data_IF_872737281822
#
_entry.id   IF_872737281822
#
_cell.length_a   1.000
_cell.length_b   1.000
_cell.length_c   1.000
_cell.angle_alpha   90.00
_cell.angle_beta   90.00
_cell.angle_gamma   90.00
#
_symmetry.space_group_name_H-M   'P 1'
#
loop_
_entity.id
_entity.type
_entity.pdbx_description
1 polymer ?
#
# COMPACT_ATOMS: atom_id res chain seq x y z
N UNK A 1 -1.41 -49.46 -41.99
CA UNK A 1 -0.97 -49.69 -40.54
C UNK A 1 -0.74 -48.76 -39.74
N UNK A 2 -1.45 -47.88 -39.07
CA UNK A 2 -2.39 -48.08 -37.75
C UNK A 2 -1.15 -47.97 -36.63
N UNK A 3 -1.20 -46.84 -36.00
CA UNK A 3 -1.04 -46.59 -34.17
C UNK A 3 -0.86 -45.45 -33.63
N UNK A 4 -1.73 -44.61 -33.81
CA UNK A 4 -2.52 -44.11 -32.75
C UNK A 4 -1.37 -43.95 -31.68
N UNK A 5 -1.46 -42.37 -30.97
CA UNK A 5 -2.29 -41.74 -30.03
C UNK A 5 -1.55 -42.10 -28.66
N UNK A 6 -0.79 -41.38 -28.14
CA UNK A 6 -0.31 -41.02 -26.96
C UNK A 6 -0.39 -39.58 -26.50
N UNK A 7 -1.55 -39.66 -26.16
CA UNK A 7 -1.95 -38.10 -25.37
C UNK A 7 -1.62 -38.11 -23.79
N UNK A 8 -0.76 -37.65 -23.43
CA UNK A 8 0.07 -37.27 -22.24
C UNK A 8 -0.93 -37.04 -21.45
N UNK A 9 -1.96 -37.44 -20.44
CA UNK A 9 -2.49 -37.73 -19.08
C UNK A 9 -1.64 -37.61 -18.33
N UNK A 10 -1.14 -36.22 -17.26
CA UNK A 10 -0.55 -35.96 -16.34
C UNK A 10 -0.70 -34.51 -15.57
N UNK A 11 -1.70 -34.91 -14.93
CA UNK A 11 -2.22 -34.08 -13.70
C UNK A 11 -3.94 -33.78 -13.52
N UNK A 12 -4.46 -34.78 -12.96
CA UNK A 12 -5.93 -35.00 -12.51
C UNK A 12 -5.91 -36.02 -11.35
N UNK A 13 -4.77 -36.02 -10.33
CA UNK A 13 -5.30 -37.30 -9.22
C UNK A 13 -4.31 -36.76 -7.84
N UNK A 14 -4.65 -35.22 -7.37
CA UNK A 14 -4.30 -35.21 -5.88
C UNK A 14 -6.11 -34.31 -5.66
N UNK A 15 -6.94 -34.39 -4.94
CA UNK A 15 -7.77 -34.04 -4.59
C UNK A 15 -8.93 -34.68 -4.28
N UNK A 16 -9.20 -35.90 -3.63
CA UNK A 16 -9.87 -36.79 -3.29
C UNK A 16 -9.39 -37.87 -2.32
N UNK A 17 -9.10 -37.25 -1.33
CA UNK A 17 -9.43 -38.69 -0.12
C UNK A 17 -9.12 -37.85 1.43
N UNK A 18 -10.15 -37.11 2.31
CA UNK A 18 -10.95 -37.34 3.41
C UNK A 18 -12.35 -36.93 3.45
N UNK A 19 -12.39 -39.15 3.29
CA UNK A 19 -13.68 -39.12 4.16
C UNK A 19 -13.56 -38.50 5.79
N UNK A 20 -14.47 -37.64 6.41
CA UNK A 20 -14.38 -38.09 7.73
C UNK A 20 -15.60 -38.54 7.58
N UNK A 21 -15.35 -40.10 8.05
CA UNK A 21 -16.59 -41.01 8.47
C UNK A 21 -16.43 -40.70 10.34
N UNK A 22 -17.73 -39.80 10.54
CA UNK A 22 -18.18 -39.86 11.60
C UNK A 22 -19.36 -40.45 11.72
N UNK A 23 -19.90 -41.78 11.85
CA UNK A 23 -20.90 -42.57 12.07
C UNK A 23 -21.10 -43.28 13.40
N UNK A 24 -21.63 -43.23 14.50
CA UNK A 24 -21.87 -44.54 15.60
C UNK A 24 -21.10 -44.35 16.57
N UNK A 25 -20.73 -43.97 17.20
CA UNK A 25 -21.22 -44.45 19.04
C UNK A 25 -22.31 -44.07 19.57
N UNK A 26 -22.96 -44.78 20.23
CA UNK A 26 -24.36 -44.80 20.73
C UNK A 26 -24.12 -44.05 22.18
N UNK A 27 -24.79 -43.24 22.45
CA UNK A 27 -25.77 -43.07 23.92
C UNK A 27 -26.95 -43.24 23.46
N UNK A 28 -27.81 -44.25 23.80
CA UNK A 28 -29.59 -43.98 24.01
C UNK A 28 -29.97 -43.97 25.33
N UNK A 29 -31.28 -42.98 25.35
CA UNK A 29 -31.68 -42.89 26.72
C UNK A 29 -31.39 -41.94 28.31
N UNK A 30 -31.71 -41.11 27.52
CA UNK A 30 -33.40 -41.02 28.75
C UNK A 30 -33.26 -39.04 28.30
N UNK A 31 -35.06 -39.30 28.35
CA UNK A 31 -35.67 -37.75 29.00
C UNK A 31 -36.25 -36.93 27.61
N UNK A 32 -37.52 -36.99 27.37
CA UNK A 32 -38.48 -36.05 26.92
C UNK A 32 -38.28 -34.98 27.43
N UNK A 33 -37.26 -34.01 27.34
CA UNK A 33 -37.76 -32.96 28.17
C UNK A 33 -37.31 -31.45 27.40
N UNK A 34 -38.09 -30.82 26.43
CA UNK A 34 -38.35 -29.73 26.00
C UNK A 34 -37.52 -28.51 26.80
N UNK A 35 -36.70 -28.09 26.70
CA UNK A 35 -35.89 -26.92 27.27
C UNK A 35 -35.68 -26.24 25.97
N UNK A 36 -36.44 -24.92 25.38
CA UNK A 36 -36.31 -23.98 25.07
C UNK A 36 -34.57 -23.23 25.38
N UNK A 37 -33.46 -23.61 25.17
CA UNK A 37 -32.94 -22.82 25.83
C UNK A 37 -32.23 -21.87 24.94
N UNK A 38 -32.49 -20.38 25.18
CA UNK A 38 -32.67 -19.26 24.58
C UNK A 38 -31.13 -18.99 23.59
N UNK A 39 -30.92 -19.30 22.09
CA UNK A 39 -29.69 -19.24 21.42
C UNK A 39 -29.91 -17.73 21.71
N UNK A 40 -28.68 -17.14 22.66
CA UNK A 40 -28.33 -15.99 22.71
C UNK A 40 -27.72 -15.64 21.49
N UNK A 41 -28.03 -15.27 20.54
CA UNK A 41 -27.60 -14.26 19.39
C UNK A 41 -27.15 -13.27 20.52
N UNK A 42 -25.60 -13.49 20.75
CA UNK A 42 -24.52 -12.10 20.69
C UNK A 42 -24.69 -11.28 19.62
N UNK A 43 -25.67 -10.47 19.32
CA UNK A 43 -25.14 -9.35 18.60
C UNK A 43 -24.13 -8.49 18.20
N UNK A 44 -22.87 -9.36 18.42
CA UNK A 44 -21.58 -8.52 17.94
C UNK A 44 -22.16 -6.69 17.43
N UNK A 45 -22.04 -6.04 18.40
CA UNK A 45 -22.19 -4.75 17.88
C UNK A 45 -21.32 -4.39 16.62
N UNK A 46 -21.86 -4.40 15.31
CA UNK A 46 -21.09 -4.13 14.26
C UNK A 46 -20.27 -2.67 14.27
N UNK A 47 -18.73 -2.63 14.14
CA UNK A 47 -18.12 -1.41 14.25
C UNK A 47 -18.99 -0.16 13.77
N UNK A 48 -19.22 0.82 14.08
CA UNK A 48 -20.10 1.95 13.76
C UNK A 48 -19.24 2.26 12.71
N UNK A 49 -19.46 2.65 11.46
CA UNK A 49 -18.35 2.75 10.63
C UNK A 49 -17.72 4.22 10.79
N UNK A 50 -16.23 4.54 10.54
CA UNK A 50 -15.82 6.32 10.09
C UNK A 50 -15.20 5.95 9.15
N UNK A 51 -16.14 6.11 7.94
CA UNK A 51 -15.96 6.89 6.73
C UNK A 51 -16.61 8.30 7.19
N UNK A 52 -15.35 8.63 8.24
CA UNK A 52 -15.46 10.00 7.95
C UNK A 52 -15.50 10.68 6.73
N UNK A 53 -15.56 11.84 6.01
CA UNK A 53 -15.69 12.12 4.99
C UNK A 53 -14.21 13.51 4.82
N UNK A 54 -13.78 13.40 5.76
CA UNK A 54 -12.30 13.57 5.68
C UNK A 54 -11.40 12.37 6.41
N UNK A 55 -11.93 11.31 6.21
CA UNK A 55 -10.61 10.19 5.95
C UNK A 55 -10.25 9.98 4.81
N UNK A 56 -9.38 10.57 4.16
CA UNK A 56 -8.37 10.12 3.19
C UNK A 56 -7.61 8.78 3.12
N UNK A 57 -8.18 7.76 3.28
CA UNK A 57 -6.99 6.76 3.32
C UNK A 57 -7.61 5.55 3.49
N UNK A 58 -6.51 4.02 3.96
CA UNK A 58 -7.13 2.73 4.18
C UNK A 58 -7.14 3.16 6.08
N UNK A 59 -8.03 2.81 6.64
CA UNK A 59 -8.67 3.10 7.80
C UNK A 59 -7.90 1.48 8.31
N UNK A 60 -7.64 1.63 9.74
CA UNK A 60 -7.76 0.86 10.27
C UNK A 60 -8.25 -0.29 10.27
N UNK A 61 -9.82 -1.04 10.39
CA UNK A 61 -10.46 -1.85 10.06
C UNK A 61 -10.23 -2.30 8.46
N UNK A 62 -9.84 -1.67 7.43
CA UNK A 62 -9.36 -2.08 5.67
C UNK A 62 -7.95 -3.11 6.34
N UNK A 63 -7.08 -2.10 6.82
CA UNK A 63 -5.63 -2.85 7.01
C UNK A 63 -5.62 -3.90 7.81
N UNK A 64 -6.64 -4.19 8.78
CA UNK A 64 -6.82 -5.42 9.75
C UNK A 64 -7.67 -6.76 8.51
N UNK A 65 -8.68 -6.08 7.86
CA UNK A 65 -8.83 -7.19 6.93
C UNK A 65 -8.18 -7.46 5.65
N UNK A 66 -7.16 -6.56 5.33
CA UNK A 66 -6.14 -6.66 4.61
C UNK A 66 -5.33 -7.70 4.71
N UNK A 67 -4.65 -7.68 6.10
CA UNK A 67 -3.48 -8.53 7.03
C UNK A 67 -4.05 -9.85 6.85
N UNK A 68 -5.46 -9.85 7.26
CA UNK A 68 -5.91 -11.25 7.83
C UNK A 68 -5.87 -12.00 6.89
N UNK A 69 -6.73 -11.30 5.84
CA UNK A 69 -6.59 -12.00 4.06
C UNK A 69 -4.85 -12.56 3.53
N UNK A 70 -4.09 -12.05 4.25
CA UNK A 70 -3.09 -11.98 3.45
C UNK A 70 -2.51 -13.33 4.58
N UNK A 71 -2.22 -13.35 5.59
CA UNK A 71 -2.16 -15.01 6.54
C UNK A 71 -3.11 -16.00 6.07
N UNK A 72 -4.09 -15.72 5.76
CA UNK A 72 -4.90 -16.46 4.94
C UNK A 72 -4.20 -17.08 3.87
N UNK A 73 -4.04 -16.27 2.97
CA UNK A 73 -2.86 -16.89 1.60
C UNK A 73 -1.65 -17.34 1.95
N UNK A 74 -0.48 -16.48 2.94
CA UNK A 74 0.51 -17.39 3.32
C UNK A 74 0.20 -18.62 3.74
N UNK A 75 -0.97 -19.15 4.50
CA UNK A 75 -0.85 -20.22 4.88
C UNK A 75 -1.60 -21.21 3.94
N UNK A 76 -2.32 -21.18 3.10
CA UNK A 76 -2.19 -21.94 1.72
C UNK A 76 -1.17 -22.22 0.89
N UNK A 77 0.18 -21.86 1.56
CA UNK A 77 1.09 -22.14 0.30
C UNK A 77 1.39 -22.19 -0.91
N UNK A 78 0.28 -21.60 -1.57
CA UNK A 78 -0.28 -21.33 -2.79
C UNK A 78 0.74 -20.17 -3.34
N UNK A 79 1.23 -20.40 -4.87
CA UNK A 79 2.22 -19.50 -5.38
C UNK A 79 1.29 -18.37 -5.66
N UNK A 80 1.76 -17.07 -5.49
CA UNK A 80 1.19 -15.80 -4.97
C UNK A 80 2.07 -14.86 -6.06
N UNK A 81 1.17 -13.89 -6.83
CA UNK A 81 1.35 -13.11 -7.73
C UNK A 81 0.81 -11.62 -7.12
N UNK A 82 1.67 -10.38 -7.46
CA UNK A 82 1.08 -8.98 -7.41
C UNK A 82 1.08 -8.27 -8.81
N UNK A 83 0.49 -7.66 -9.01
CA UNK A 83 -0.12 -6.65 -10.28
C UNK A 83 -0.14 -5.50 -9.62
N UNK A 84 0.31 -4.88 -10.56
CA UNK A 84 0.14 -2.85 -10.40
C UNK A 84 -0.73 -2.93 -11.35
N UNK A 85 -2.10 -2.54 -11.52
CA UNK A 85 -2.69 -1.94 -12.73
C UNK A 85 -3.23 -0.34 -12.25
N UNK A 86 -2.31 0.28 -13.58
CA UNK A 86 -2.32 1.79 -13.20
C UNK A 86 -2.29 2.39 -14.17
N UNK A 87 -1.27 2.04 -15.21
CA UNK A 87 -0.56 2.73 -16.03
C UNK A 87 -1.63 4.00 -16.57
N UNK A 88 -2.40 3.32 -17.81
CA UNK A 88 -3.30 4.14 -18.59
C UNK A 88 -4.96 4.46 -17.91
N UNK A 89 -4.72 3.70 -16.40
CA UNK A 89 -5.98 4.51 -15.44
C UNK A 89 -5.50 5.50 -14.50
N UNK A 90 -4.28 6.01 -14.64
CA UNK A 90 -4.29 7.19 -14.02
C UNK A 90 -4.38 8.51 -14.70
N UNK A 91 -4.67 8.73 -16.07
CA UNK A 91 -5.91 9.91 -16.35
C UNK A 91 -7.21 9.17 -16.93
N UNK A 92 -7.46 8.38 -16.45
CA UNK A 92 -9.10 8.33 -16.54
C UNK A 92 -9.86 8.81 -15.21
N UNK A 93 -10.99 9.18 -15.36
CA UNK A 93 -12.16 9.22 -14.49
C UNK A 93 -12.09 8.01 -13.42
N UNK A 94 -12.06 8.15 -11.98
CA UNK A 94 -12.36 7.18 -11.51
C UNK A 94 -13.46 5.96 -11.53
N UNK A 95 -14.63 6.24 -11.99
CA UNK A 95 -15.73 6.17 -12.20
C UNK A 95 -15.03 4.77 -13.71
N UNK A 96 -14.56 5.02 -14.91
CA UNK A 96 -13.85 4.44 -15.95
C UNK A 96 -12.93 3.48 -15.30
N UNK A 97 -11.68 3.84 -14.73
CA UNK A 97 -10.74 3.13 -14.22
C UNK A 97 -10.98 1.74 -13.25
N UNK A 98 -11.99 2.22 -12.54
CA UNK A 98 -12.68 1.03 -11.67
C UNK A 98 -13.37 -0.09 -12.62
N UNK A 99 -13.88 0.47 -13.94
CA UNK A 99 -14.54 -0.56 -14.74
C UNK A 99 -13.54 -2.12 -15.45
N UNK A 100 -12.31 -0.90 -15.67
CA UNK A 100 -11.20 -1.53 -16.23
C UNK A 100 -10.98 -2.82 -15.14
N UNK A 101 -10.49 -2.17 -14.14
CA UNK A 101 -10.32 -3.11 -12.64
C UNK A 101 -10.93 -4.00 -12.56
N UNK A 102 -12.65 -3.84 -12.76
CA UNK A 102 -13.22 -4.74 -12.32
C UNK A 102 -13.08 -5.98 -14.22
N UNK A 103 -13.23 -5.60 -15.24
CA UNK A 103 -12.71 -6.35 -16.45
C UNK A 103 -11.50 -7.57 -15.54
N UNK A 104 -9.98 -6.66 -15.38
CA UNK A 104 -9.14 -7.27 -15.30
C UNK A 104 -9.56 -8.41 -14.32
N UNK A 105 -10.45 -8.09 -13.12
CA UNK A 105 -10.32 -9.13 -11.49
C UNK A 105 -11.21 -10.12 -12.46
N UNK A 106 -12.17 -10.12 -13.48
CA UNK A 106 -12.96 -10.77 -14.17
C UNK A 106 -12.38 -11.71 -15.00
N UNK A 107 -11.45 -11.41 -15.99
CA UNK A 107 -10.46 -11.76 -16.40
C UNK A 107 -9.59 -13.11 -15.66
N UNK A 108 -8.79 -12.51 -14.85
CA UNK A 108 -8.25 -13.60 -13.86
C UNK A 108 -8.89 -14.40 -13.13
N UNK A 109 -10.20 -14.30 -12.78
CA UNK A 109 -11.35 -15.15 -11.67
C UNK A 109 -11.27 -16.79 -13.62
N UNK A 110 -11.15 -15.95 -14.36
CA UNK A 110 -11.66 -17.19 -15.27
C UNK A 110 -10.12 -17.69 -15.56
N UNK A 111 -9.23 -16.90 -15.79
CA UNK A 111 -7.55 -17.55 -15.52
C UNK A 111 -7.35 -18.80 -14.25
N UNK A 112 -7.70 -18.20 -13.50
CA UNK A 112 -7.43 -18.92 -12.16
C UNK A 112 -8.30 -20.64 -11.91
N UNK A 113 -9.84 -20.51 -12.24
CA UNK A 113 -10.55 -21.22 -12.94
C UNK A 113 -9.83 -22.45 -14.10
N UNK A 114 -9.65 -22.02 -14.84
CA UNK A 114 -9.02 -22.95 -15.67
C UNK A 114 -8.13 -23.51 -16.17
N UNK A 115 -7.04 -22.76 -14.72
CA UNK A 115 -5.35 -23.52 -14.19
C UNK A 115 -5.85 -24.59 -12.94
N UNK A 116 -6.84 -24.25 -12.62
CA UNK A 116 -7.15 -25.20 -11.38
C UNK A 116 -6.79 -24.58 -10.07
N UNK A 117 -6.79 -23.28 -10.00
CA UNK A 117 -6.39 -22.08 -8.80
C UNK A 117 -7.85 -21.71 -8.00
N UNK A 118 -7.84 -21.59 -7.01
CA UNK A 118 -8.64 -20.79 -6.08
C UNK A 118 -8.96 -19.79 -6.41
N UNK A 119 -9.93 -18.88 -6.46
CA UNK A 119 -10.31 -17.53 -6.99
C UNK A 119 -9.68 -16.92 -6.46
N UNK A 120 -8.70 -16.61 -5.91
CA UNK A 120 -8.32 -15.88 -4.37
C UNK A 120 -7.73 -14.46 -4.72
N UNK A 121 -8.15 -13.66 -4.31
CA UNK A 121 -7.68 -12.15 -4.67
C UNK A 121 -7.97 -10.98 -3.39
N UNK A 122 -6.70 -10.04 -3.09
CA UNK A 122 -6.42 -8.98 -2.49
C UNK A 122 -6.67 -7.83 -3.27
N UNK A 123 -7.17 -7.01 -3.75
CA UNK A 123 -7.09 -5.56 -4.33
C UNK A 123 -7.24 -4.39 -3.02
N UNK A 124 -6.11 -3.63 -3.12
CA UNK A 124 -6.35 -2.52 -2.69
C UNK A 124 -6.31 -1.04 -3.59
N UNK A 125 -6.59 -0.29 -3.60
CA UNK A 125 -6.82 0.39 -4.27
C UNK A 125 -6.22 2.45 -3.60
N UNK A 126 -5.14 2.52 -4.80
CA UNK A 126 -4.51 3.33 -4.20
C UNK A 126 -4.81 5.05 -5.24
N UNK A 127 -4.54 6.26 -4.52
CA UNK A 127 -5.01 7.40 -5.34
C UNK A 127 -3.82 8.28 -5.51
N UNK A 128 -2.85 7.93 -5.15
CA UNK A 128 -1.45 8.96 -5.13
C UNK A 128 -0.79 8.49 -6.43
N UNK A 129 -1.01 10.07 -7.36
CA UNK A 129 -0.26 10.07 -8.68
C UNK A 129 -1.71 9.34 -9.57
N UNK A 130 -2.80 9.17 -8.94
CA UNK A 130 -3.82 8.93 -9.69
C UNK A 130 -4.70 7.25 -9.51
N UNK A 131 -5.83 6.93 -9.56
CA UNK A 131 -6.26 5.70 -8.84
C UNK A 131 -5.64 5.00 -9.63
N UNK A 132 -5.25 3.78 -9.23
CA UNK A 132 -4.84 2.35 -9.69
C UNK A 132 -5.32 1.29 -8.92
N UNK A 133 -4.43 -0.02 -8.67
CA UNK A 133 -5.13 -1.03 -8.45
C UNK A 133 -4.24 -1.72 -8.08
N UNK A 134 -3.59 -2.17 -6.71
CA UNK A 134 -2.76 -3.26 -6.31
C UNK A 134 -3.33 -4.71 -6.19
N UNK A 135 -3.39 -6.11 -7.04
CA UNK A 135 -4.13 -6.63 -6.96
C UNK A 135 -2.90 -8.29 -6.62
N UNK A 136 -3.23 -8.48 -5.09
CA UNK A 136 -2.17 -10.08 -5.14
C UNK A 136 -3.70 -10.76 -4.98
N UNK A 137 -2.72 -12.12 -5.88
CA UNK A 137 -3.90 -13.16 -6.19
C UNK A 137 -2.51 -14.84 -6.12
N UNK A 138 -3.17 -15.61 -6.19
CA UNK A 138 -3.04 -16.69 -6.36
C UNK A 138 -3.21 -16.92 -7.96
N UNK A 139 -1.87 -17.58 -8.12
CA UNK A 139 -1.67 -18.13 -10.03
C UNK A 139 -0.35 -18.56 -10.44
N UNK A 140 -0.02 -19.07 -11.21
CA UNK A 140 1.19 -19.52 -11.74
C UNK A 140 2.26 -18.34 -13.04
N UNK A 141 3.31 -18.31 -13.37
CA UNK A 141 3.70 -17.70 -14.36
C UNK A 141 2.87 -17.32 -15.68
N UNK A 142 1.99 -18.95 -15.92
CA UNK A 142 1.03 -18.70 -17.14
C UNK A 142 0.15 -17.70 -17.01
N UNK A 143 -0.58 -17.81 -15.76
CA UNK A 143 -1.57 -16.66 -15.81
C UNK A 143 -1.18 -15.54 -15.59
N UNK A 144 -0.01 -15.14 -15.33
CA UNK A 144 0.55 -13.42 -14.77
C UNK A 144 1.08 -13.13 -16.34
N UNK A 145 1.94 -13.82 -17.28
CA UNK A 145 2.01 -13.65 -18.68
C UNK A 145 0.43 -13.54 -19.78
N UNK A 146 -0.20 -14.16 -19.56
CA UNK A 146 -1.86 -13.68 -20.21
C UNK A 146 -2.59 -12.61 -19.31
N UNK A 147 -2.09 -12.45 -18.36
CA UNK A 147 -2.93 -11.18 -17.85
C UNK A 147 -2.00 -9.95 -18.41
N UNK A 148 -0.29 -9.58 -18.55
CA UNK A 148 0.10 -9.14 -19.16
C UNK A 148 0.01 -8.65 -20.58
N UNK A 149 -0.02 -10.03 -21.01
CA UNK A 149 -0.57 -9.79 -22.87
C UNK A 149 -2.15 -8.98 -22.87
N UNK A 150 -3.00 -9.24 -22.45
CA UNK A 150 -4.50 -9.25 -22.79
C UNK A 150 -4.84 -7.49 -21.89
N UNK A 151 -4.24 -6.89 -20.95
CA UNK A 151 -3.83 -5.83 -20.37
C UNK A 151 -2.66 -5.07 -20.29
N UNK A 152 -1.96 -4.97 -21.64
CA UNK A 152 -0.60 -4.90 -21.93
C UNK A 152 -0.57 -2.48 -21.90
N UNK A 153 -2.05 -2.07 -22.05
CA UNK A 153 -2.00 -0.59 -21.44
C UNK A 153 -2.25 -0.23 -20.32
N UNK A 154 -2.15 -1.13 -19.35
CA UNK A 154 -2.42 -1.22 -17.78
C UNK A 154 -1.31 -1.77 -17.48
N UNK A 155 -0.11 -1.76 -17.40
CA UNK A 155 0.72 -3.02 -17.06
C UNK A 155 2.08 -2.98 -18.12
N UNK A 156 2.41 -1.60 -18.65
CA UNK A 156 3.29 -1.46 -19.91
C UNK A 156 4.97 -1.66 -19.14
N UNK A 157 4.93 -1.68 -18.31
CA UNK A 157 6.11 -2.65 -17.86
C UNK A 157 6.57 -4.08 -17.62
N UNK A 158 5.08 -4.63 -17.79
CA UNK A 158 5.10 -6.03 -18.14
C UNK A 158 5.57 -7.15 -16.69
N UNK A 159 5.84 -8.36 -16.99
CA UNK A 159 6.42 -9.42 -15.87
C UNK A 159 7.38 -9.27 -15.64
N UNK A 160 8.04 -9.52 -14.42
CA UNK A 160 9.36 -9.63 -13.48
C UNK A 160 9.95 -8.41 -12.48
N UNK A 161 10.39 -8.53 -12.18
CA UNK A 161 11.53 -7.63 -11.58
C UNK A 161 10.84 -6.43 -11.54
N UNK A 162 10.54 -5.49 -10.56
CA UNK A 162 10.54 -3.95 -10.75
C UNK A 162 9.63 -3.88 -11.77
N UNK A 163 8.43 -4.62 -12.16
CA UNK A 163 7.63 -4.75 -13.25
C UNK A 163 6.34 -4.70 -12.31
N UNK A 164 4.93 -4.43 -13.62
CA UNK A 164 3.64 -4.14 -13.27
C UNK A 164 3.09 -5.62 -12.75
N UNK A 165 3.84 -6.73 -13.00
CA UNK A 165 3.27 -8.48 -12.47
C UNK A 165 4.58 -8.81 -12.09
N UNK A 166 4.68 -8.91 -10.44
CA UNK A 166 6.00 -10.33 -10.03
C UNK A 166 5.42 -11.18 -9.51
N UNK A 167 6.20 -12.13 -8.95
CA UNK A 167 5.90 -13.17 -7.76
C UNK A 167 5.94 -12.79 -6.71
N UNK A 168 5.51 -13.07 -5.60
CA UNK A 168 5.17 -12.36 -4.22
C UNK A 168 6.17 -13.79 -3.48
N UNK A 169 6.96 -12.73 -2.83
CA UNK A 169 8.10 -14.20 -1.80
C UNK A 169 7.97 -14.01 -0.51
N UNK A 170 6.90 -12.47 0.07
CA UNK A 170 6.33 -12.23 1.23
C UNK A 170 5.72 -11.76 1.35
N UNK A 171 4.63 -12.21 1.54
CA UNK A 171 2.99 -11.56 1.23
C UNK A 171 2.63 -10.26 2.42
N UNK A 172 3.10 -10.79 3.82
CA UNK A 172 2.95 -10.02 4.92
C UNK A 172 3.81 -8.72 5.01
N UNK A 173 5.47 -8.67 4.29
CA UNK A 173 5.81 -7.42 4.34
C UNK A 173 5.19 -6.67 2.91
N UNK A 174 4.91 -7.43 2.22
CA UNK A 174 4.04 -6.62 0.88
C UNK A 174 2.63 -5.85 1.70
N UNK A 175 1.91 -6.63 2.48
CA UNK A 175 0.64 -5.99 2.80
C UNK A 175 0.88 -5.20 3.97
N UNK A 176 1.19 -5.04 4.91
CA UNK A 176 1.93 -4.22 6.14
C UNK A 176 2.19 -3.18 5.89
N UNK A 177 3.34 -2.76 4.80
CA UNK A 177 4.34 -2.01 4.76
C UNK A 177 4.20 -1.39 3.65
N UNK A 178 3.94 -1.80 2.05
CA UNK A 178 3.94 -1.55 1.30
C UNK A 178 2.45 -1.31 0.89
N UNK A 179 1.57 -1.99 0.62
CA UNK A 179 0.28 -2.04 0.72
C UNK A 179 -0.63 -0.67 1.46
N UNK A 180 0.05 -0.90 2.36
CA UNK A 180 -0.91 0.29 3.78
C UNK A 180 -0.11 1.30 3.85
N UNK A 181 0.53 1.80 3.27
CA UNK A 181 1.02 3.64 2.65
C UNK A 181 0.49 4.46 2.68
N UNK A 182 -0.41 4.16 2.05
CA UNK A 182 -1.83 5.02 2.18
C UNK A 182 -2.92 5.30 3.43
N UNK A 183 -2.74 4.72 4.41
CA UNK A 183 -3.02 4.69 5.38
C UNK A 183 -3.65 6.04 6.38
N UNK A 184 -4.37 6.50 6.69
CA UNK A 184 -4.86 7.13 7.43
C UNK A 184 -4.22 7.61 8.82
N UNK A 185 -3.86 8.94 9.64
CA UNK A 185 -3.29 9.04 10.61
C UNK A 185 -3.68 8.51 11.72
N UNK A 186 -4.98 8.15 11.66
CA UNK A 186 -6.03 7.63 12.55
C UNK A 186 -5.26 5.50 12.85
N UNK A 187 -5.24 5.06 11.30
CA UNK A 187 -5.02 4.05 11.81
C UNK A 187 -3.83 3.71 11.46
N UNK A 188 -2.70 4.56 11.09
CA UNK A 188 -1.19 4.84 12.02
C UNK A 188 -0.84 4.79 12.96
N UNK A 189 -1.70 5.71 13.71
CA UNK A 189 -1.41 5.48 15.22
C UNK A 189 -2.10 4.32 16.15
N UNK A 190 -3.29 3.67 15.58
CA UNK A 190 -4.04 2.61 16.08
C UNK A 190 -3.22 1.44 15.76
N UNK A 191 -1.87 1.78 14.74
CA UNK A 191 -1.47 0.29 14.60
C UNK A 191 0.06 0.27 15.27
N UNK A 192 0.16 1.69 15.72
CA UNK A 192 1.76 2.03 16.49
C UNK A 192 2.89 2.31 15.87
N UNK A 193 2.42 2.27 14.40
CA UNK A 193 3.51 2.35 13.31
C UNK A 193 4.13 4.08 13.37
N UNK A 194 4.25 5.09 14.09
CA UNK A 194 4.61 6.33 14.18
C UNK A 194 3.59 6.89 15.39
N UNK A 195 4.69 7.45 16.19
CA UNK A 195 3.91 8.91 16.60
C UNK A 195 4.54 10.19 17.02
N UNK A 196 5.12 9.84 15.44
CA UNK A 196 6.19 11.50 15.51
C UNK A 196 5.91 11.61 13.76
N UNK A 197 5.06 11.41 13.00
CA UNK A 197 5.43 11.48 11.69
C UNK A 197 3.94 11.67 11.00
N UNK A 198 2.68 12.26 11.04
CA UNK A 198 1.74 12.46 10.40
C UNK A 198 1.91 12.26 8.89
N UNK A 199 1.65 11.30 8.36
CA UNK A 199 2.18 10.88 6.90
C UNK A 199 1.19 12.19 6.08
N UNK A 200 1.51 13.28 6.02
CA UNK A 200 0.85 13.87 4.63
C UNK A 200 0.44 13.14 3.60
N UNK A 201 -0.58 13.09 2.83
CA UNK A 201 -0.78 12.31 2.23
C UNK A 201 -2.23 11.09 2.18
N UNK A 202 -2.69 11.25 3.15
CA UNK A 202 -4.12 10.63 3.37
C UNK A 202 -4.97 11.02 1.81
N UNK A 203 -4.99 10.71 0.84
CA UNK A 203 -5.56 10.52 -0.53
C UNK A 203 -6.71 10.49 -0.85
N UNK A 204 -7.75 11.91 -1.36
CA UNK A 204 -9.23 10.93 -1.25
C UNK A 204 -9.04 10.44 -2.16
N UNK A 205 -10.25 9.61 -2.49
CA UNK A 205 -10.55 8.34 -3.73
C UNK A 205 -11.92 8.94 -3.90
N UNK A 206 -12.01 9.20 -5.38
CA UNK A 206 -13.11 9.88 -5.78
C UNK A 206 -14.07 9.13 -6.00
N UNK A 207 -15.40 9.01 -5.64
CA UNK A 207 -16.42 8.01 -5.70
C UNK A 207 -16.62 7.45 -4.22
N UNK A 208 -15.41 7.30 -3.54
CA UNK A 208 -15.61 6.65 -1.71
C UNK A 208 -15.86 5.03 -2.19
N UNK A 209 -16.22 4.41 -1.25
CA UNK A 209 -16.30 2.76 -0.85
C UNK A 209 -15.08 2.60 -0.41
N UNK A 210 -15.19 1.04 -0.51
CA UNK A 210 -14.16 0.25 0.73
C UNK A 210 -12.31 0.13 -0.69
N UNK A 211 -11.72 0.56 0.13
CA UNK A 211 -10.18 0.20 -0.49
C UNK A 211 -9.96 -0.66 -0.35
N UNK A 212 -10.09 -1.33 0.28
CA UNK A 212 -9.64 -3.22 0.27
C UNK A 212 -10.78 -4.38 -0.10
N UNK A 213 -10.61 -4.74 -1.30
CA UNK A 213 -12.11 -5.83 -1.50
C UNK A 213 -10.62 -6.86 -1.39
N UNK A 214 -11.86 -7.86 -1.21
CA UNK A 214 -11.05 -9.78 -1.59
C UNK A 214 -12.28 -10.17 -2.62
N UNK A 215 -11.68 -10.89 -3.01
CA UNK A 215 -12.18 -11.83 -4.03
C UNK A 215 -13.52 -12.84 -3.64
N UNK A 216 -14.82 -12.86 -3.63
CA UNK A 216 -15.83 -13.34 -3.20
C UNK A 216 -15.42 -15.06 -2.28
N UNK A 217 -14.89 -15.52 -3.26
CA UNK A 217 -14.47 -16.95 -2.62
C UNK A 217 -12.74 -16.84 -1.49
N UNK A 218 -12.16 -15.78 -1.59
CA UNK A 218 -11.12 -15.60 -0.38
C UNK A 218 -11.92 -15.21 0.79
N UNK A 219 -12.69 -14.11 0.22
CA UNK A 219 -13.64 -14.06 1.38
C UNK A 219 -14.49 -14.68 2.29
N UNK A 220 -14.76 -15.40 1.31
CA UNK A 220 -15.81 -16.57 2.14
C UNK A 220 -14.86 -17.70 3.04
N UNK A 221 -13.43 -18.20 2.54
CA UNK A 221 -12.77 -18.79 2.71
C UNK A 221 -11.86 -18.15 4.60
N UNK A 222 -11.74 -17.14 4.10
CA UNK A 222 -11.35 -16.49 5.10
C UNK A 222 -11.78 -15.70 6.74
N UNK A 223 -13.60 -16.16 6.29
CA UNK A 223 -14.37 -16.01 7.17
C UNK A 223 -14.15 -17.32 8.05
N UNK A 224 -14.86 -18.44 7.05
CA UNK A 224 -14.81 -19.79 7.63
C UNK A 224 -13.38 -20.12 8.55
N UNK A 225 -12.29 -19.72 8.58
CA UNK A 225 -11.08 -20.07 9.09
C UNK A 225 -11.04 -19.04 10.68
N UNK A 226 -11.96 -17.92 10.48
CA UNK A 226 -11.98 -17.21 11.86
C UNK A 226 -10.86 -15.89 11.68
N UNK A 227 -10.43 -15.93 10.52
CA UNK A 227 -9.00 -15.02 10.09
C UNK A 227 -10.48 -13.28 9.94
N UNK A 228 -11.26 -13.85 8.78
CA UNK A 228 -11.51 -12.19 8.73
C UNK A 228 -13.01 -11.99 8.71
N UNK A 229 -13.24 -10.77 9.92
CA UNK A 229 -14.70 -10.64 9.78
C UNK A 229 -15.42 -10.32 9.19
N UNK A 230 -17.39 -10.81 8.72
CA UNK A 230 -18.41 -10.47 7.64
C UNK A 230 -17.74 -9.02 7.56
N UNK A 231 -18.05 -8.88 6.30
CA UNK A 231 -18.22 -7.30 5.69
C UNK A 231 -19.12 -7.08 4.78
N UNK A 232 -19.64 -5.90 6.02
CA UNK A 232 -21.05 -5.17 5.06
C UNK A 232 -20.46 -3.97 4.10
N UNK A 233 -20.45 -4.59 2.42
CA UNK A 233 -20.03 -3.57 1.40
C UNK A 233 -20.92 -2.31 1.91
N UNK A 234 -20.04 -0.56 1.61
CA UNK A 234 -20.12 0.16 1.47
C UNK A 234 -21.10 0.44 0.36
N UNK A 235 -22.63 0.36 0.18
CA UNK A 235 -23.16 0.72 -0.83
C UNK A 235 -22.73 2.40 -0.86
N UNK A 236 -22.13 3.26 -0.21
CA UNK A 236 -22.45 4.39 -0.93
C UNK A 236 -22.43 4.22 -2.56
N UNK A 237 -24.18 4.79 -2.81
CA UNK A 237 -24.23 5.34 -4.32
C UNK A 237 -22.90 5.89 -4.76
N UNK A 238 -22.71 4.84 -5.85
CA UNK A 238 -21.41 5.57 -6.50
C UNK A 238 -21.96 7.17 -7.59
N UNK A 239 -22.67 8.07 -6.23
CA UNK A 239 -22.96 9.55 -7.33
C UNK A 239 -21.53 10.08 -7.92
N UNK A 240 -22.42 9.89 -9.25
CA UNK A 240 -21.25 10.79 -10.21
C UNK A 240 -21.65 11.80 -9.42
N UNK A 241 -19.40 12.28 -9.41
CA UNK A 241 -19.21 13.75 -9.40
C UNK A 241 -19.84 14.47 -10.13
N UNK A 242 -20.73 14.94 -10.67
CA UNK A 242 -21.42 15.75 -11.49
C UNK A 242 -20.45 16.92 -11.13
N UNK A 243 -19.58 17.43 -11.80
CA UNK A 243 -18.95 18.86 -11.91
C UNK A 243 -19.94 19.59 -12.22
N UNK A 244 -20.52 20.10 -10.71
CA UNK A 244 -21.42 21.42 -10.53
C UNK A 244 -20.36 22.43 -11.47
N UNK A 245 -20.97 22.40 -12.43
CA UNK A 245 -20.80 23.57 -13.49
C UNK A 245 -20.17 25.20 -13.01
N UNK A 246 -19.16 25.42 -13.09
CA UNK A 246 -18.96 26.72 -12.61
C UNK A 246 -20.38 27.80 -13.67
N UNK A 247 -21.38 27.70 -12.45
CA UNK A 247 -22.24 28.78 -12.30
C UNK A 247 -21.62 30.29 -11.54
N UNK A 248 -20.90 30.99 -12.73
CA UNK A 248 -20.97 32.13 -12.11
C UNK A 248 -22.12 32.82 -11.14
N UNK A 249 -21.23 33.25 -10.58
CA UNK A 249 -20.99 34.53 -8.99
C UNK A 249 -20.90 35.81 -9.98
N UNK A 250 -22.65 35.87 -9.91
CA UNK A 250 -23.51 37.44 -10.33
C UNK A 250 -22.77 38.26 -9.00
N UNK A 251 -21.74 39.25 -8.84
CA UNK A 251 -21.53 39.95 -7.98
C UNK A 251 -22.92 40.58 -7.40
N UNK A 252 -22.92 40.18 -6.21
CA UNK A 252 -23.97 41.16 -5.11
C UNK A 252 -23.02 41.90 -3.74
N UNK A 253 -23.18 42.79 -3.82
CA UNK A 253 -22.68 44.04 -2.95
C UNK A 253 -22.09 43.64 -1.57
N UNK A 254 -21.30 44.46 -0.77
CA UNK A 254 -21.00 44.35 0.53
C UNK A 254 -21.81 45.19 1.06
N UNK A 255 -22.65 44.58 2.30
CA UNK A 255 -23.02 45.44 3.57
C UNK A 255 -22.15 45.21 4.81
N UNK A 256 -21.87 46.39 5.26
CA UNK A 256 -21.02 46.32 6.57
C UNK A 256 -21.88 45.83 7.81
N UNK A 257 -21.33 45.18 8.50
CA UNK A 257 -21.91 44.59 9.50
C UNK A 257 -20.59 44.96 10.62
N UNK A 258 -20.08 46.13 11.58
CA UNK A 258 -19.41 46.15 12.52
C UNK A 258 -20.27 45.13 13.22
N UNK A 259 -18.80 44.37 14.12
CA UNK A 259 -19.18 43.65 14.95
C UNK A 259 -17.54 43.93 16.07
N UNK A 260 -18.13 44.35 17.06
CA UNK A 260 -17.51 44.78 18.41
C UNK A 260 -16.29 43.72 18.88
N UNK A 261 -14.50 43.75 18.88
CA UNK A 261 -14.02 42.93 19.18
C UNK A 261 -13.54 43.28 20.65
N UNK A 262 -14.15 42.41 21.92
CA UNK A 262 -13.58 42.61 23.18
C UNK A 262 -12.36 41.58 23.46
N UNK A 263 -11.81 42.11 24.05
CA UNK A 263 -10.44 41.22 24.24
C UNK A 263 -10.65 40.63 25.49
N UNK A 264 -9.92 39.13 25.52
CA UNK A 264 -10.44 38.66 26.34
C UNK A 264 -8.85 37.88 26.28
N UNK A 265 -7.46 38.41 27.27
CA UNK A 265 -6.21 37.60 27.06
C UNK A 265 -6.79 36.25 28.52
N UNK A 266 -6.42 35.16 27.58
CA UNK A 266 -6.38 33.87 28.67
C UNK A 266 -4.48 33.37 28.58
N UNK A 267 -4.08 32.99 29.56
CA UNK A 267 -2.86 33.10 30.41
C UNK A 267 -2.62 31.38 30.22
N UNK A 268 -1.47 31.47 29.24
CA UNK A 268 -0.61 29.82 28.83
C UNK A 268 0.15 29.39 30.12
N UNK A 269 -0.60 28.41 30.90
CA UNK A 269 0.73 27.79 31.62
C UNK A 269 1.67 26.74 30.90
N UNK A 270 2.75 27.12 31.37
CA UNK A 270 3.56 26.09 30.54
C UNK A 270 3.42 24.55 30.77
N UNK A 271 3.56 23.71 29.65
CA UNK A 271 3.92 21.95 29.76
C UNK A 271 5.26 21.52 30.17
N UNK A 272 5.27 20.61 30.47
CA UNK A 272 6.65 20.00 31.62
C UNK A 272 7.37 19.08 30.16
N UNK A 273 8.56 19.45 30.13
CA UNK A 273 9.45 18.46 28.95
C UNK A 273 9.22 17.42 29.38
N UNK A 274 9.14 16.28 28.17
CA UNK A 274 9.69 14.84 28.00
C UNK A 274 11.33 14.99 27.95
N UNK A 275 11.87 13.89 29.02
CA UNK A 275 13.68 13.68 29.21
C UNK A 275 13.70 12.83 27.87
N UNK A 276 14.81 12.75 27.30
CA UNK A 276 15.21 12.39 26.19
C UNK A 276 16.10 11.14 27.14
N UNK A 277 15.45 9.81 26.65
CA UNK A 277 15.85 8.62 27.20
C UNK A 277 16.89 8.26 25.65
N UNK A 278 18.31 7.91 26.06
CA UNK A 278 19.53 7.47 25.19
C UNK A 278 19.54 6.07 24.69
N UNK A 279 19.44 5.50 24.03
CA UNK A 279 19.52 3.78 23.47
C UNK A 279 20.11 4.06 22.37
N UNK A 280 21.32 3.72 22.36
CA UNK A 280 22.45 3.10 21.52
C UNK A 280 21.59 1.63 20.99
N UNK A 281 21.24 1.29 19.72
CA UNK A 281 21.07 0.35 19.20
C UNK A 281 21.97 -0.29 18.48
N UNK A 282 23.03 -1.67 19.00
CA UNK A 282 24.04 -2.21 18.42
C UNK A 282 23.47 -2.60 17.66
N UNK A 283 24.53 -2.55 16.38
CA UNK A 283 24.49 -2.84 14.60
C UNK A 283 24.94 -4.63 14.53
N UNK A 284 23.62 -5.28 13.75
CA UNK A 284 24.09 -6.78 13.91
C UNK A 284 25.29 -6.67 13.01
N UNK A 285 26.32 -7.69 13.34
CA UNK A 285 27.47 -7.99 12.16
C UNK A 285 27.21 -9.14 11.69
N UNK A 286 27.33 -8.74 10.21
CA UNK A 286 27.52 -9.93 9.58
C UNK A 286 25.83 -9.98 8.07
N UNK A 287 25.71 -8.78 7.57
CA UNK A 287 25.13 -8.59 6.68
C UNK A 287 26.00 -8.84 5.08
N UNK A 288 26.11 -9.80 4.44
CA UNK A 288 26.59 -9.80 3.08
C UNK A 288 25.94 -9.04 2.29
N UNK A 289 26.72 -8.35 1.80
CA UNK A 289 26.03 -7.33 0.16
C UNK A 289 25.70 -8.39 -1.15
N UNK A 290 24.46 -8.40 -1.18
CA UNK A 290 23.85 -9.19 -1.73
C UNK A 290 23.14 -8.44 -3.58
N UNK A 291 23.96 -7.37 -3.45
CA UNK A 291 23.56 -6.58 -4.78
C UNK A 291 24.35 -5.30 -5.21
N UNK A 292 25.50 -6.27 -6.11
CA UNK A 292 26.48 -5.03 -6.85
C UNK A 292 25.94 -4.10 -7.99
N UNK A 293 24.88 -4.52 -8.34
CA UNK A 293 24.13 -3.60 -9.43
C UNK A 293 22.66 -2.46 -8.89
N UNK A 294 22.38 -2.71 -7.59
CA UNK A 294 22.02 -1.43 -7.30
C UNK A 294 22.46 -0.19 -6.95
N UNK A 295 23.77 -0.05 -6.97
CA UNK A 295 24.62 1.21 -6.69
C UNK A 295 24.79 1.96 -8.19
N UNK A 296 23.52 1.60 -9.20
CA UNK A 296 23.14 2.92 -9.89
C UNK A 296 21.96 3.39 -10.32
N UNK A 297 21.55 3.90 -9.28
CA UNK A 297 19.84 4.80 -9.21
C UNK A 297 19.73 5.95 -10.30
N UNK A 298 18.69 5.80 -10.78
CA UNK A 298 17.82 6.23 -11.79
C UNK A 298 18.02 7.89 -11.86
N UNK A 299 18.58 8.59 -10.75
CA UNK A 299 18.91 10.11 -11.26
C UNK A 299 19.89 10.50 -10.08
N UNK A 300 21.50 9.79 -11.24
CA UNK A 300 22.48 10.31 -10.04
C UNK A 300 22.71 11.75 -9.43
N UNK A 301 22.89 11.63 -8.42
CA UNK A 301 23.61 12.91 -8.21
C UNK A 301 24.48 13.92 -8.93
N UNK A 302 25.58 12.89 -9.65
CA UNK A 302 26.45 13.27 -10.84
C UNK A 302 25.92 13.97 -11.79
N UNK A 303 24.20 14.16 -12.24
CA UNK A 303 23.25 14.34 -13.20
C UNK A 303 22.11 15.72 -12.77
N UNK A 304 22.00 15.81 -11.84
CA UNK A 304 21.73 17.11 -10.86
C UNK A 304 22.54 18.45 -11.11
N UNK A 305 21.72 18.92 -11.63
CA UNK A 305 22.69 20.56 -12.34
C UNK A 305 22.27 21.76 -11.07
N UNK A 306 20.92 22.04 -10.51
CA UNK A 306 20.40 22.78 -9.73
C UNK A 306 18.78 22.64 -9.47
N UNK A 307 18.60 23.37 -8.40
CA UNK A 307 16.63 23.47 -8.24
C UNK A 307 16.79 22.71 -6.71
N UNK A 308 15.27 22.26 -6.83
CA UNK A 308 15.25 21.22 -5.97
C UNK A 308 15.42 19.90 -5.75
N UNK A 309 16.37 19.26 -5.12
CA UNK A 309 16.70 17.57 -5.48
C UNK A 309 15.33 16.97 -5.32
N UNK A 310 15.45 15.71 -6.39
CA UNK A 310 14.35 14.40 -5.98
C UNK A 310 15.02 14.13 -5.20
N UNK A 311 13.87 13.27 -4.62
CA UNK A 311 13.99 11.98 -3.44
C UNK A 311 14.60 11.22 -3.26
N UNK A 312 15.71 10.81 -4.57
CA UNK A 312 16.11 10.01 -5.02
C UNK A 312 18.04 10.64 -4.70
N UNK A 313 17.72 11.78 -5.30
CA UNK A 313 19.03 12.67 -5.59
C UNK A 313 19.50 12.88 -3.97
N UNK A 314 18.34 13.27 -3.11
CA UNK A 314 18.69 13.70 -1.48
C UNK A 314 19.13 12.58 -1.20
N UNK A 315 18.46 11.51 -1.28
CA UNK A 315 18.90 10.50 -0.71
C UNK A 315 20.64 10.03 -1.06
N UNK A 316 20.71 10.09 -2.05
CA UNK A 316 22.31 9.87 -2.78
C UNK A 316 23.43 10.73 -2.09
N UNK A 317 22.35 12.11 -1.91
CA UNK A 317 23.66 13.38 -1.21
C UNK A 317 23.57 12.44 0.47
N UNK A 318 22.68 12.29 0.96
CA UNK A 318 23.15 11.88 2.51
C UNK A 318 23.64 10.41 2.18
N UNK A 319 23.38 9.67 1.57
CA UNK A 319 24.33 8.44 1.91
C UNK A 319 25.85 8.47 1.53
N UNK A 320 26.17 9.88 0.68
CA UNK A 320 27.48 9.64 0.45
C UNK A 320 28.09 10.46 1.59
N UNK A 321 27.68 11.14 2.02
CA UNK A 321 27.86 12.30 3.45
C UNK A 321 28.38 11.51 4.19
N UNK A 322 27.47 10.37 4.67
CA UNK A 322 27.57 9.18 5.40
C UNK A 322 28.38 8.60 5.40
N UNK A 323 29.10 8.03 4.17
CA UNK A 323 30.18 7.60 3.58
C UNK A 323 31.89 7.98 3.92
N UNK A 324 31.58 9.53 3.67
CA UNK A 324 32.81 10.21 4.54
C UNK A 324 32.98 10.27 5.25
N UNK A 325 31.94 10.46 6.22
CA UNK A 325 32.22 10.88 7.74
C UNK A 325 31.58 11.92 8.10
N UNK A 326 30.94 12.61 6.84
CA UNK A 326 31.29 14.18 7.47
C UNK A 326 29.62 14.36 7.96
N UNK A 327 29.67 15.28 9.16
CA UNK A 327 28.31 15.63 9.50
C UNK A 327 27.96 16.86 8.05
N UNK A 328 26.28 17.04 8.67
CA UNK A 328 25.57 17.72 8.20
C UNK A 328 26.56 19.55 7.79
N UNK A 329 26.72 19.93 9.02
CA UNK A 329 27.87 21.11 9.15
C UNK A 329 29.10 21.22 8.26
N UNK A 330 30.05 20.16 8.35
CA UNK A 330 30.90 20.41 7.63
C UNK A 330 30.65 20.15 6.35
N UNK A 331 29.94 19.03 5.53
CA UNK A 331 29.55 19.20 4.26
C UNK A 331 29.06 20.84 3.89
N UNK A 332 28.04 21.20 4.92
CA UNK A 332 28.11 22.92 4.39
C UNK A 332 29.33 23.58 4.90
N UNK A 333 30.01 23.26 5.52
CA UNK A 333 31.35 24.31 5.36
C UNK A 333 32.26 24.26 4.14
N UNK A 334 32.03 22.80 3.70
CA UNK A 334 33.22 22.19 2.43
C UNK A 334 32.17 22.88 1.07
N UNK A 335 31.11 22.87 1.23
CA UNK A 335 30.49 23.83 0.19
C UNK A 335 30.00 24.99 0.18
N UNK A 336 30.90 25.44 1.45
CA UNK A 336 30.51 27.43 1.29
C UNK A 336 28.29 27.41 1.41
N UNK A 337 28.12 26.71 2.32
CA UNK A 337 26.68 26.90 2.97
C UNK A 337 26.27 26.60 4.22
N UNK A 338 25.16 26.81 5.13
CA UNK A 338 24.96 26.63 6.20
C UNK A 338 24.79 25.29 6.53
N UNK A 339 24.43 24.81 7.88
CA UNK A 339 23.89 23.42 8.37
C UNK A 339 22.10 23.41 7.67
N UNK A 340 21.78 24.60 8.06
CA UNK A 340 20.04 24.48 8.20
C UNK A 340 19.99 24.51 6.62
N UNK A 341 20.44 24.70 5.83
CA UNK A 341 20.53 25.43 4.26
C UNK A 341 20.82 23.62 4.07
N UNK A 342 21.62 23.07 4.00
CA UNK A 342 21.66 21.80 3.64
C UNK A 342 20.53 20.78 4.13
N UNK A 343 20.60 20.65 5.62
CA UNK A 343 18.74 20.49 5.69
C UNK A 343 17.58 20.44 5.47
N UNK A 344 17.47 21.81 4.95
CA UNK A 344 16.39 22.32 4.00
C UNK A 344 16.23 21.43 2.73
N UNK A 345 17.18 21.87 1.91
CA UNK A 345 17.17 21.36 0.53
C UNK A 345 17.11 19.82 0.42
N UNK A 346 17.78 19.12 1.69
CA UNK A 346 17.37 17.45 1.58
C UNK A 346 16.29 17.38 2.11
N UNK A 347 15.26 18.53 2.90
CA UNK A 347 13.80 17.98 3.02
C UNK A 347 12.75 18.36 1.59
N UNK A 348 13.86 18.94 0.72
CA UNK A 348 13.07 19.29 -0.71
C UNK A 348 12.27 21.07 -0.52
N UNK A 349 12.69 21.42 0.96
CA UNK A 349 11.91 22.91 0.88
C UNK A 349 12.58 23.88 -0.04
N UNK A 350 14.03 23.87 -0.42
CA UNK A 350 14.32 24.77 -1.08
C UNK A 350 15.14 24.17 -2.09
N UNK A 351 16.05 24.64 -2.97
CA UNK A 351 16.62 24.06 -4.27
C UNK A 351 18.20 24.63 -3.75
N UNK A 352 18.97 23.62 -4.32
CA UNK A 352 20.29 24.23 -4.40
C UNK A 352 20.55 25.45 -6.28
N UNK A 353 21.53 26.36 -5.78
CA UNK A 353 22.09 27.44 -6.84
C UNK A 353 23.21 26.18 -7.68
N UNK A 354 23.19 25.98 -8.97
CA UNK A 354 24.03 25.80 -9.87
C UNK A 354 25.55 25.52 -9.43
N UNK A 355 26.24 26.79 -8.53
CA UNK A 355 27.27 27.42 -7.96
C UNK A 355 27.05 26.08 -7.03
N UNK A 356 26.49 26.02 -5.88
CA UNK A 356 25.94 25.00 -4.63
C UNK A 356 26.01 23.91 -5.13
N UNK A 357 25.23 23.28 -5.86
CA UNK A 357 25.24 22.15 -6.81
C UNK A 357 27.09 21.63 -6.99
N UNK A 358 27.13 22.45 -7.85
CA UNK A 358 28.69 22.00 -8.30
C UNK A 358 29.58 21.41 -6.90
N UNK A 359 29.55 22.60 -6.13
CA UNK A 359 31.06 22.48 -4.74
C UNK A 359 30.38 21.36 -4.10
N UNK A 360 28.87 20.83 -4.01
CA UNK A 360 28.14 19.39 -2.91
C UNK A 360 28.98 18.33 -4.09
N UNK A 361 28.76 18.42 -5.13
CA UNK A 361 29.49 17.42 -6.23
C UNK A 361 31.05 17.12 -5.90
N UNK A 362 31.46 18.10 -5.88
CA UNK A 362 32.76 18.09 -5.86
C UNK A 362 33.77 17.85 -4.41
N UNK A 363 32.94 17.83 -3.21
CA UNK A 363 33.27 17.18 -2.04
C UNK A 363 32.78 16.09 -2.16
N UNK A 364 31.66 15.71 -2.34
CA UNK A 364 31.29 14.33 -2.67
C UNK A 364 30.76 12.88 -3.27
N UNK A 365 31.88 13.56 -4.79
CA UNK A 365 32.89 12.67 -5.29
C UNK A 365 34.10 12.74 -5.57
N UNK A 366 34.59 13.26 -4.82
CA UNK A 366 36.00 13.61 -4.08
C UNK A 366 36.62 12.13 -4.63
N UNK A 367 36.45 11.42 -3.80
CA UNK A 367 36.54 9.95 -3.51
C UNK A 367 36.73 8.99 -4.87
N UNK A 368 35.74 9.07 -5.89
CA UNK A 368 35.65 8.58 -6.72
C UNK A 368 37.00 8.83 -8.40
N UNK A 369 37.67 10.19 -7.38
CA UNK A 369 39.15 10.32 -8.45
C UNK A 369 40.39 9.57 -7.48
N UNK A 370 40.49 8.80 -6.51
CA UNK A 370 41.71 8.35 -6.09
C UNK A 370 41.24 6.33 -6.17
N UNK A 371 40.65 6.01 -6.62
CA UNK A 371 40.09 4.51 -6.63
C UNK A 371 40.12 4.74 -7.93
N UNK A 372 40.17 5.64 -9.10
CA UNK A 372 40.40 5.09 -10.52
C UNK A 372 41.73 5.58 -10.89
#
# INVERSE_FOLDING_TARGET
MNDQTIITEFSARIWTDRNYSLQDQYITNFGSGSWDVPTLIMCREQPKRTISPHENGLSKAEIKRCSNAAKFLERTNLPLFWAVVGDDTLSMRSGEARKEFDKFLRYLSQLQQRNGFPQFSITVFESSGGLHANIVFVGNEKIAKSLCRSFQNYMRSGYGHEKAMQPVTDIMWLVTHYLSKERTTQANYALGWSSKTRVAGSHKIEGGGDRVRLSPALAAAAIADGLVDPWAKTRAKRTPFIASKAMTRSSKPLHELEVDNESTKSQRVPSPEPKKANRSALKPIGQLSLFPEMEKPIARLSAFTAGTPSPSVALEIEHRRRMLGLSQRELGQKAGLSQPQIANVLLGRFGFSRLATSRIKAVLLSHERIAA
#
